data_IF_887818425806
#
_entry.id   IF_887818425806
#
_cell.length_a   1.000
_cell.length_b   1.000
_cell.length_c   1.000
_cell.angle_alpha   90.00
_cell.angle_beta   90.00
_cell.angle_gamma   90.00
#
_symmetry.space_group_name_H-M   'P 1'
#
loop_
_entity.id
_entity.type
_entity.pdbx_description
1 polymer ?
#
# COMPACT_ATOMS: atom_id res chain seq x y z
N UNK A 1 10.44 5.14 -1.09
CA UNK A 1 11.47 5.11 0.23
C UNK A 1 10.31 6.21 1.16
N UNK A 2 9.75 5.52 1.60
CA UNK A 2 8.72 6.44 2.85
C UNK A 2 9.90 6.91 3.90
N UNK A 3 9.45 8.06 3.98
CA UNK A 3 10.01 8.77 4.94
C UNK A 3 9.10 9.04 5.87
N UNK A 4 9.15 9.18 7.16
CA UNK A 4 8.11 9.56 8.50
C UNK A 4 8.88 10.87 8.31
N UNK A 5 8.24 11.63 7.66
CA UNK A 5 8.05 13.09 8.11
C UNK A 5 7.79 14.21 9.24
N UNK A 6 8.83 13.57 10.27
CA UNK A 6 8.47 14.65 11.41
C UNK A 6 8.68 16.07 11.07
N UNK A 7 7.50 16.38 11.18
CA UNK A 7 7.55 18.21 11.38
C UNK A 7 6.87 17.98 12.98
N UNK A 8 8.11 19.01 13.54
CA UNK A 8 8.19 19.76 14.73
C UNK A 8 6.52 19.67 15.97
N UNK A 9 7.61 18.90 17.26
CA UNK A 9 6.65 19.56 18.21
C UNK A 9 5.27 18.77 18.80
N UNK A 10 5.40 17.75 18.91
CA UNK A 10 4.50 16.78 19.98
C UNK A 10 5.32 15.24 20.13
N UNK A 11 6.11 15.39 21.63
CA UNK A 11 6.18 13.79 21.81
C UNK A 11 5.37 13.11 22.84
N UNK A 12 4.07 12.46 22.20
CA UNK A 12 2.87 11.74 23.08
C UNK A 12 3.69 10.46 23.63
N UNK A 13 5.06 10.46 24.54
CA UNK A 13 5.09 9.50 25.30
C UNK A 13 3.72 9.44 26.30
N UNK A 14 2.70 8.05 26.11
CA UNK A 14 1.87 7.28 27.36
C UNK A 14 2.90 6.86 27.93
N UNK A 15 3.00 7.51 28.98
CA UNK A 15 3.87 6.93 30.58
C UNK A 15 2.37 6.43 31.26
N UNK A 16 1.90 5.53 31.61
CA UNK A 16 0.80 4.88 32.12
C UNK A 16 1.90 4.76 33.78
N UNK A 17 1.66 5.79 33.93
CA UNK A 17 2.40 5.27 36.12
C UNK A 17 1.55 4.27 36.72
N UNK A 18 1.55 3.40 36.86
CA UNK A 18 0.90 2.21 37.26
C UNK A 18 1.53 2.42 39.07
N UNK A 19 0.47 2.79 39.38
CA UNK A 19 -0.43 2.50 41.39
C UNK A 19 -0.44 0.98 41.17
N UNK A 20 0.33 0.69 42.28
CA UNK A 20 -0.17 -0.88 42.36
C UNK A 20 -0.85 -0.88 43.55
N UNK A 21 -1.64 -2.08 43.77
CA UNK A 21 -2.47 -1.86 44.68
C UNK A 21 -2.84 -3.21 44.54
N UNK A 22 -2.28 -4.70 45.70
CA UNK A 22 -2.46 -5.93 46.11
C UNK A 22 -3.24 -6.84 46.07
N UNK A 23 -3.42 -7.84 45.40
CA UNK A 23 -3.48 -9.44 46.00
C UNK A 23 -5.13 -9.73 45.48
N UNK A 24 -5.08 -10.60 44.82
CA UNK A 24 -5.38 -11.97 45.54
C UNK A 24 -5.52 -13.21 44.10
N UNK A 25 -5.29 -14.03 43.81
CA UNK A 25 -5.39 -15.50 43.20
C UNK A 25 -4.96 -16.09 41.77
N UNK A 26 -4.03 -16.86 41.87
CA UNK A 26 -3.69 -17.77 41.00
C UNK A 26 -4.79 -18.24 39.82
N UNK A 27 -4.43 -18.75 38.94
CA UNK A 27 -5.53 -19.16 38.14
C UNK A 27 -4.95 -19.55 36.82
N UNK A 28 -4.40 -20.44 36.79
CA UNK A 28 -4.34 -21.65 35.79
C UNK A 28 -3.31 -21.03 34.21
N UNK A 29 -2.37 -21.61 34.21
CA UNK A 29 -1.34 -21.46 32.58
C UNK A 29 -1.92 -22.34 31.54
N UNK A 30 -3.12 -21.74 30.87
CA UNK A 30 -3.29 -22.46 29.98
C UNK A 30 -3.89 -21.37 28.88
N UNK A 31 -3.43 -20.19 28.61
CA UNK A 31 -4.49 -19.62 27.82
C UNK A 31 -3.53 -19.07 26.18
N UNK A 32 -2.47 -19.67 26.45
CA UNK A 32 -1.49 -19.14 24.90
C UNK A 32 -2.57 -20.67 23.57
N UNK A 33 -2.45 -21.18 23.91
CA UNK A 33 -3.01 -22.06 22.55
C UNK A 33 -4.86 -21.17 22.31
N UNK A 34 -5.25 -20.10 22.65
CA UNK A 34 -6.39 -19.50 22.59
C UNK A 34 -5.62 -18.11 21.89
N UNK A 35 -4.77 -17.68 22.40
CA UNK A 35 -4.06 -16.35 21.69
C UNK A 35 -3.38 -16.95 20.32
N UNK A 36 -2.70 -18.39 20.38
CA UNK A 36 -2.59 -18.67 18.93
C UNK A 36 -3.54 -19.51 18.34
N UNK A 37 -4.84 -18.91 18.78
CA UNK A 37 -6.30 -19.74 17.61
C UNK A 37 -6.67 -18.73 16.65
N UNK A 38 -6.12 -17.54 16.89
CA UNK A 38 -6.25 -16.47 16.34
C UNK A 38 -5.92 -15.93 14.96
N UNK A 39 -5.10 -16.88 14.43
CA UNK A 39 -4.65 -16.97 13.22
C UNK A 39 -4.95 -17.01 11.65
N UNK A 40 -4.56 -15.76 10.84
CA UNK A 40 -5.17 -15.60 9.51
C UNK A 40 -6.04 -14.50 9.43
N UNK A 41 -5.51 -13.13 10.00
CA UNK A 41 -6.15 -11.65 9.48
C UNK A 41 -6.45 -11.51 7.96
N UNK A 42 -7.17 -11.07 8.06
CA UNK A 42 -7.64 -10.80 6.21
C UNK A 42 -8.35 -9.45 5.86
N UNK A 43 -7.88 -9.02 5.11
CA UNK A 43 -7.80 -7.62 4.98
C UNK A 43 -8.13 -6.65 3.60
N UNK A 44 -8.33 -5.41 3.98
CA UNK A 44 -8.52 -4.50 2.37
C UNK A 44 -7.90 -3.24 2.96
N UNK A 45 -8.01 -1.98 1.89
CA UNK A 45 -7.61 -0.30 1.75
C UNK A 45 -9.14 -0.37 2.58
N UNK A 46 -9.35 -0.14 3.90
CA UNK A 46 -10.26 0.35 4.89
C UNK A 46 -10.19 1.90 4.75
N UNK A 47 -11.16 2.63 4.85
CA UNK A 47 -11.78 3.84 4.24
C UNK A 47 -12.88 4.54 5.03
N UNK A 48 -12.95 4.88 6.53
CA UNK A 48 -14.01 5.45 7.21
C UNK A 48 -14.43 6.69 6.63
N UNK A 49 -16.11 6.92 6.24
CA UNK A 49 -16.63 7.79 6.33
C UNK A 49 -17.54 8.46 6.81
N UNK A 50 -18.37 9.58 6.73
CA UNK A 50 -19.69 9.48 7.30
C UNK A 50 -20.60 8.03 7.23
N UNK A 51 -21.12 7.91 8.33
CA UNK A 51 -22.18 6.68 7.98
C UNK A 51 -21.59 5.42 7.01
N UNK A 52 -20.77 5.08 6.80
CA UNK A 52 -20.15 4.41 6.03
C UNK A 52 -18.57 3.89 5.76
N UNK A 53 -18.32 2.64 5.62
CA UNK A 53 -16.57 2.35 5.06
C UNK A 53 -16.28 2.07 4.07
N UNK A 54 -15.74 2.61 2.89
CA UNK A 54 -15.04 2.36 2.05
C UNK A 54 -13.97 1.21 1.93
N UNK A 55 -14.34 0.13 1.12
CA UNK A 55 -13.68 -1.08 1.01
C UNK A 55 -12.99 -1.31 -0.57
N UNK A 56 -11.80 -0.99 -0.46
CA UNK A 56 -10.88 -1.64 -1.79
C UNK A 56 -9.55 -2.43 -1.59
N UNK A 57 -10.78 -3.86 -2.70
CA UNK A 57 -9.11 -4.57 -2.57
C UNK A 57 -8.14 -4.37 -2.86
N UNK A 58 -6.93 -4.91 -1.99
CA UNK A 58 -5.11 -4.61 -2.64
C UNK A 58 -5.10 -4.88 -4.09
N UNK A 59 -5.78 -5.78 -4.73
CA UNK A 59 -5.55 -6.33 -6.27
C UNK A 59 -6.03 -5.28 -7.25
N UNK A 60 -7.45 -4.63 -6.50
CA UNK A 60 -8.18 -3.36 -7.06
C UNK A 60 -7.60 -2.23 -7.58
N UNK A 61 -6.37 -1.70 -6.17
CA UNK A 61 -5.51 -0.79 -6.19
C UNK A 61 -4.83 -0.97 -7.39
N UNK A 62 -4.02 -2.13 -7.34
CA UNK A 62 -3.01 -2.98 -8.08
C UNK A 62 -3.37 -2.20 -9.33
N UNK A 63 -4.33 -2.75 -9.80
CA UNK A 63 -5.50 -2.80 -11.19
C UNK A 63 -5.25 -0.99 -11.77
N UNK A 64 -5.52 -0.28 -10.86
CA UNK A 64 -5.52 1.32 -10.70
C UNK A 64 -3.96 1.72 -11.35
N UNK A 65 -3.14 1.43 -9.95
CA UNK A 65 -1.67 1.28 -10.40
C UNK A 65 -1.83 0.95 -12.13
N UNK A 66 -1.69 -0.09 -12.52
CA UNK A 66 -1.64 -0.76 -13.99
C UNK A 66 -1.97 0.48 -14.72
N UNK A 67 -3.34 0.85 -14.18
CA UNK A 67 -4.17 1.87 -15.39
C UNK A 67 -3.02 3.02 -15.29
N UNK A 68 -2.33 3.80 -14.39
CA UNK A 68 -1.17 4.67 -14.47
C UNK A 68 -0.17 4.68 -15.32
N UNK A 69 0.14 3.14 -15.27
CA UNK A 69 1.31 2.66 -15.63
C UNK A 69 1.22 3.09 -17.51
N UNK A 70 -0.25 1.93 -17.54
CA UNK A 70 -0.42 2.18 -18.78
C UNK A 70 -0.85 3.43 -19.69
N UNK A 71 -0.65 4.44 -18.93
CA UNK A 71 -0.82 6.16 -19.51
C UNK A 71 0.59 6.45 -19.75
N UNK A 72 1.84 6.26 -18.92
CA UNK A 72 2.99 6.48 -18.62
C UNK A 72 3.28 6.78 -19.83
N UNK A 73 4.13 8.50 -19.73
CA UNK A 73 4.63 8.44 -21.01
C UNK A 73 6.15 9.00 -20.86
N UNK A 74 6.28 9.16 -19.47
CA UNK A 74 7.59 9.24 -18.70
C UNK A 74 7.79 11.05 -18.37
N UNK A 75 8.81 11.30 -17.64
CA UNK A 75 9.39 12.31 -17.17
C UNK A 75 10.84 12.08 -17.37
N UNK A 76 11.47 13.33 -17.05
CA UNK A 76 13.41 13.20 -17.29
C UNK A 76 13.98 12.02 -15.96
N UNK A 77 13.55 12.07 -15.08
CA UNK A 77 14.05 10.64 -14.19
C UNK A 77 13.75 9.76 -14.07
N UNK A 78 12.14 9.72 -14.90
CA UNK A 78 11.81 8.44 -14.63
C UNK A 78 11.24 8.06 -16.26
N UNK A 79 11.95 7.33 -16.97
CA UNK A 79 11.52 7.13 -18.33
C UNK A 79 10.01 6.19 -18.60
N UNK A 80 9.67 6.07 -19.85
CA UNK A 80 8.24 4.97 -19.74
C UNK A 80 9.42 3.63 -19.85
N UNK A 81 8.88 2.67 -19.93
CA UNK A 81 9.58 1.49 -19.92
C UNK A 81 9.64 1.39 -21.78
N UNK A 82 10.21 0.70 -22.40
CA UNK A 82 11.35 -0.03 -23.33
C UNK A 82 9.75 -0.66 -24.08
N UNK A 83 9.16 -0.60 -24.94
CA UNK A 83 7.94 -1.38 -25.68
C UNK A 83 8.47 -2.99 -25.60
N UNK A 84 9.54 -3.65 -25.48
CA UNK A 84 10.04 -5.40 -25.29
C UNK A 84 9.71 -5.36 -24.07
N UNK A 85 10.27 -4.91 -22.88
CA UNK A 85 9.61 -5.00 -22.05
C UNK A 85 8.16 -4.40 -21.35
N UNK A 86 7.57 -3.54 -21.98
CA UNK A 86 6.21 -2.97 -21.85
C UNK A 86 4.92 -3.54 -20.94
N UNK A 87 5.13 -4.90 -21.42
CA UNK A 87 3.96 -5.44 -21.32
C UNK A 87 4.30 -6.39 -19.56
N UNK A 88 5.48 -7.14 -19.55
CA UNK A 88 6.37 -7.34 -18.26
C UNK A 88 6.18 -6.75 -17.28
N UNK A 89 6.36 -5.21 -17.55
CA UNK A 89 6.29 -4.26 -16.49
C UNK A 89 5.09 -3.94 -16.08
N UNK A 90 4.49 -3.71 -17.06
CA UNK A 90 2.79 -3.51 -16.72
C UNK A 90 1.90 -4.52 -16.10
N UNK A 91 2.44 -5.94 -16.38
CA UNK A 91 1.85 -7.19 -15.74
C UNK A 91 2.30 -6.71 -14.38
N UNK A 92 3.67 -6.57 -13.82
CA UNK A 92 4.16 -7.20 -12.28
C UNK A 92 3.46 -5.68 -11.54
N UNK A 93 2.62 -4.26 -12.37
CA UNK A 93 2.10 -3.18 -11.36
C UNK A 93 1.18 -3.34 -11.34
N UNK A 94 0.02 -4.24 -12.24
CA UNK A 94 -1.13 -4.11 -12.30
C UNK A 94 -1.75 -5.96 -11.48
N UNK A 95 -0.44 -6.57 -10.99
CA UNK A 95 -0.64 -7.53 -9.94
C UNK A 95 0.28 -7.72 -9.06
N UNK A 96 0.59 -7.04 -8.54
CA UNK A 96 2.12 -6.45 -7.62
C UNK A 96 1.57 -7.34 -6.06
N UNK A 97 0.03 -7.18 -5.80
CA UNK A 97 -0.41 -7.15 -4.77
C UNK A 97 -1.98 -8.44 -4.93
N UNK A 98 -1.28 -9.24 -6.01
CA UNK A 98 -2.24 -10.31 -6.24
C UNK A 98 -2.31 -10.84 -5.25
N UNK A 99 -1.54 -11.34 -4.49
CA UNK A 99 -1.38 -12.70 -3.46
C UNK A 99 -2.29 -11.87 -1.74
N UNK A 100 -2.87 -10.72 -2.03
CA UNK A 100 -3.57 -10.58 -1.52
C UNK A 100 -5.30 -10.84 -1.87
N UNK A 101 -5.86 -11.37 -3.05
CA UNK A 101 -6.92 -11.44 -3.20
C UNK A 101 -7.79 -12.59 -2.16
N UNK A 102 -6.85 -13.68 -1.50
CA UNK A 102 -7.64 -14.53 -0.33
C UNK A 102 -8.12 -14.45 0.41
N UNK A 103 -7.30 -13.48 1.25
CA UNK A 103 -7.27 -12.10 2.58
C UNK A 103 -8.28 -11.18 1.95
N UNK A 104 -8.21 -10.53 1.29
CA UNK A 104 -9.47 -9.61 0.90
C UNK A 104 -10.69 -10.18 0.98
N UNK A 105 -10.85 -11.27 0.69
CA UNK A 105 -12.21 -11.87 0.47
C UNK A 105 -13.36 -11.99 1.68
N UNK A 106 -12.10 -12.41 2.50
CA UNK A 106 -12.42 -12.44 4.01
C UNK A 106 -12.22 -11.15 5.23
N UNK A 107 -12.66 -10.22 5.16
CA UNK A 107 -12.57 -9.21 5.83
C UNK A 107 -12.71 -9.63 7.41
N UNK A 108 -12.18 -9.13 8.60
CA UNK A 108 -12.21 -9.70 9.63
C UNK A 108 -11.91 -8.92 10.56
N UNK A 109 -12.84 -7.96 12.09
CA UNK A 109 -12.93 -7.18 12.61
C UNK A 109 -11.51 -6.65 13.66
N UNK A 110 -11.03 -5.86 13.43
CA UNK A 110 -10.18 -5.14 14.31
C UNK A 110 -10.65 -4.63 15.58
N UNK A 111 -10.59 -5.38 17.02
CA UNK A 111 -10.77 -5.04 18.38
C UNK A 111 -10.43 -3.44 18.36
N UNK A 112 -9.08 -3.03 18.25
CA UNK A 112 -8.61 -1.42 18.24
C UNK A 112 -9.66 -0.29 17.72
N UNK A 113 -9.98 -0.96 16.44
CA UNK A 113 -10.10 0.12 15.37
C UNK A 113 -11.67 0.35 15.07
N UNK A 114 -12.15 -0.96 15.83
CA UNK A 114 -13.59 -1.42 15.38
C UNK A 114 -14.25 -1.56 14.18
N UNK A 115 -13.30 -1.25 13.26
CA UNK A 115 -12.98 -1.48 11.54
C UNK A 115 -12.71 -2.90 11.34
N UNK A 116 -12.71 -3.04 9.71
CA UNK A 116 -12.02 -4.13 9.19
C UNK A 116 -10.82 -4.02 8.94
N UNK A 117 -9.72 -4.91 9.68
CA UNK A 117 -8.64 -5.30 9.30
C UNK A 117 -7.95 -3.83 8.46
N UNK A 118 -7.44 -3.07 8.78
CA UNK A 118 -6.19 -2.43 7.18
C UNK A 118 -5.27 -3.03 7.11
N UNK A 119 -4.79 -3.07 5.48
CA UNK A 119 -3.67 -4.04 5.12
C UNK A 119 -2.70 -3.74 5.78
N UNK A 120 -2.38 -2.30 6.82
CA UNK A 120 -1.39 -1.91 7.69
C UNK A 120 -1.47 -2.82 9.07
N UNK A 121 -2.45 -3.57 9.60
CA UNK A 121 -2.59 -4.44 10.56
C UNK A 121 -1.96 -5.87 10.54
N UNK A 122 -1.67 -6.42 9.12
CA UNK A 122 -1.16 -7.86 9.44
C UNK A 122 0.04 -8.07 10.22
N UNK A 123 -0.01 -9.19 10.86
CA UNK A 123 1.38 -9.60 11.33
C UNK A 123 2.75 -9.40 10.76
N UNK A 124 3.92 -9.61 10.61
CA UNK A 124 4.56 -9.72 9.48
C UNK A 124 4.86 -10.81 8.76
N UNK A 125 4.50 -12.30 9.49
CA UNK A 125 4.27 -13.60 9.03
C UNK A 125 3.55 -13.48 7.82
N UNK A 126 1.98 -13.28 8.27
CA UNK A 126 1.52 -13.08 6.89
C UNK A 126 1.42 -11.81 6.27
N UNK A 127 1.91 -10.92 6.19
CA UNK A 127 2.51 -10.44 5.27
C UNK A 127 3.48 -11.11 4.47
N UNK A 128 4.75 -11.38 4.88
CA UNK A 128 5.83 -12.23 3.79
C UNK A 128 4.96 -13.44 3.09
N UNK A 129 4.16 -14.05 3.56
CA UNK A 129 3.58 -14.81 2.98
C UNK A 129 2.83 -14.87 1.86
N UNK A 130 1.65 -13.29 2.15
CA UNK A 130 0.75 -12.46 0.69
C UNK A 130 1.70 -12.55 -0.11
N UNK A 131 3.10 -11.80 0.22
CA UNK A 131 4.04 -11.09 -0.83
C UNK A 131 4.73 -11.87 -1.70
N UNK A 132 4.82 -13.18 -0.81
CA UNK A 132 5.71 -14.56 -1.84
C UNK A 132 4.93 -15.06 -2.64
N UNK A 133 3.30 -15.14 -2.36
CA UNK A 133 2.29 -15.58 -3.25
C UNK A 133 2.15 -14.37 -4.66
N UNK A 134 2.48 -13.02 -4.33
CA UNK A 134 2.52 -12.56 -5.19
C UNK A 134 3.55 -12.49 -6.73
N UNK A 135 4.68 -12.22 -5.53
CA UNK A 135 5.79 -12.62 -6.48
C UNK A 135 6.04 -13.89 -6.98
N UNK A 136 5.42 -15.10 -7.11
CA UNK A 136 5.30 -16.06 -7.02
C UNK A 136 4.50 -16.16 -8.47
N UNK A 137 3.11 -15.64 -8.64
CA UNK A 137 2.40 -15.13 -9.34
C UNK A 137 2.89 -14.39 -10.50
N UNK A 138 3.76 -13.23 -10.24
CA UNK A 138 4.38 -12.80 -11.04
C UNK A 138 5.56 -12.80 -12.19
N UNK A 139 6.35 -14.19 -11.24
CA UNK A 139 7.05 -14.82 -11.87
C UNK A 139 6.98 -15.91 -12.89
N UNK A 140 5.64 -16.55 -12.29
CA UNK A 140 5.36 -17.70 -13.28
C UNK A 140 4.65 -16.94 -15.13
N UNK A 141 4.16 -15.33 -14.72
CA UNK A 141 4.45 -15.25 -15.73
C UNK A 141 5.36 -14.53 -16.32
N UNK A 142 6.23 -14.08 -16.01
CA UNK A 142 7.66 -13.57 -16.20
C UNK A 142 8.94 -13.55 -15.14
N UNK A 143 10.41 -14.16 -15.40
CA UNK A 143 11.16 -13.53 -14.81
C UNK A 143 11.39 -12.24 -14.11
N UNK A 144 11.06 -11.07 -15.46
CA UNK A 144 11.47 -9.75 -14.94
C UNK A 144 10.36 -9.33 -14.34
N UNK A 145 8.86 -9.57 -14.53
CA UNK A 145 8.10 -9.39 -13.38
C UNK A 145 7.96 -9.60 -11.84
N UNK A 146 8.39 -10.95 -11.77
CA UNK A 146 8.60 -11.33 -11.00
C UNK A 146 9.79 -10.74 -9.55
N UNK A 147 10.93 -10.82 -10.45
CA UNK A 147 11.85 -9.57 -9.92
C UNK A 147 11.78 -8.18 -9.45
N UNK A 148 10.53 -7.59 -10.47
CA UNK A 148 10.32 -5.90 -10.41
C UNK A 148 9.41 -6.37 -8.35
N UNK A 149 8.22 -7.41 -8.49
CA UNK A 149 7.75 -7.02 -7.44
C UNK A 149 8.09 -8.03 -6.33
N UNK A 150 9.39 -8.39 -6.66
CA UNK A 150 10.45 -9.14 -5.60
C UNK A 150 10.70 -7.91 -4.77
N UNK A 151 11.29 -7.00 -5.40
CA UNK A 151 12.46 -5.88 -5.37
C UNK A 151 11.65 -4.90 -4.75
N UNK A 152 10.38 -4.40 -5.10
CA UNK A 152 9.42 -3.75 -4.15
C UNK A 152 9.10 -3.97 -2.65
N UNK A 153 8.37 -4.96 -2.93
CA UNK A 153 8.65 -6.06 -1.39
C UNK A 153 9.56 -6.16 -0.26
N UNK A 154 10.88 -6.11 -1.03
CA UNK A 154 12.00 -6.46 -0.48
C UNK A 154 12.27 -4.78 0.12
N UNK A 155 11.49 -3.85 -0.43
CA UNK A 155 11.84 -2.83 0.05
C UNK A 155 11.17 -1.95 0.75
N UNK A 156 9.81 -2.66 0.96
CA UNK A 156 8.88 -2.13 2.22
C UNK A 156 9.20 -3.01 3.24
N UNK A 157 9.56 -4.59 3.33
CA UNK A 157 10.13 -5.02 4.47
C UNK A 157 11.26 -4.49 4.92
N UNK A 158 12.53 -3.91 4.07
CA UNK A 158 13.44 -2.88 4.96
C UNK A 158 12.95 -1.92 5.29
N UNK A 159 11.58 -1.06 4.82
CA UNK A 159 11.23 -0.28 5.58
C UNK A 159 10.75 -0.23 6.69
N UNK A 160 10.10 -1.44 6.76
CA UNK A 160 9.50 -2.03 7.68
C UNK A 160 9.39 -2.17 9.50
N UNK A 161 11.21 -2.74 9.43
CA UNK A 161 11.88 -3.23 10.50
C UNK A 161 12.76 -1.64 11.09
N UNK A 162 12.44 -0.32 10.45
CA UNK A 162 13.04 0.56 11.03
C UNK A 162 12.53 0.82 12.20
N UNK A 163 12.68 0.42 13.56
CA UNK A 163 11.76 0.98 14.78
C UNK A 163 11.11 -0.36 15.36
N UNK A 164 10.98 -1.48 14.67
CA UNK A 164 10.23 -2.13 15.04
C UNK A 164 10.95 -3.56 15.68
N UNK A 165 10.09 -3.79 16.66
CA UNK A 165 10.06 -4.96 17.39
C UNK A 165 10.94 -6.13 17.16
N UNK A 166 11.78 -6.95 17.79
CA UNK A 166 13.20 -8.12 17.27
C UNK A 166 12.31 -8.96 16.69
N UNK A 167 11.16 -9.34 17.20
CA UNK A 167 10.31 -10.63 16.53
C UNK A 167 10.00 -10.15 15.38
N UNK A 168 9.28 -8.96 14.61
CA UNK A 168 9.22 -8.73 13.53
C UNK A 168 9.66 -8.45 12.53
N UNK A 169 11.20 -7.51 13.35
CA UNK A 169 12.53 -7.35 12.37
C UNK A 169 13.08 -8.77 11.77
N UNK A 170 13.13 -9.89 12.78
CA UNK A 170 13.83 -10.88 12.39
C UNK A 170 12.78 -11.69 11.15
N UNK A 171 11.55 -11.42 11.28
CA UNK A 171 10.76 -12.39 10.22
C UNK A 171 11.14 -11.35 8.43
N UNK A 172 10.99 -9.87 8.98
CA UNK A 172 11.26 -9.29 7.88
C UNK A 172 12.78 -9.28 7.05
N UNK A 173 13.63 -9.81 8.12
CA UNK A 173 15.04 -9.99 7.52
C UNK A 173 15.35 -11.32 6.98
N UNK A 174 14.73 -12.35 7.59
CA UNK A 174 14.16 -13.74 6.81
C UNK A 174 13.71 -13.65 5.51
N UNK A 175 12.73 -12.91 5.24
CA UNK A 175 12.15 -12.62 3.97
C UNK A 175 13.23 -12.20 2.95
N UNK A 176 13.76 -10.90 2.95
CA UNK A 176 14.74 -10.17 2.72
C UNK A 176 15.39 -11.37 1.87
N UNK A 177 16.33 -11.87 2.93
CA UNK A 177 17.58 -12.95 2.83
C UNK A 177 16.63 -13.85 1.46
N UNK A 178 15.62 -14.44 1.92
CA UNK A 178 14.86 -15.52 1.07
C UNK A 178 14.77 -14.87 -0.65
N UNK A 179 14.27 -13.47 -0.31
CA UNK A 179 13.95 -12.67 -1.90
C UNK A 179 15.36 -12.46 -2.37
N UNK A 180 16.44 -12.01 -1.77
CA UNK A 180 17.52 -12.00 -2.22
C UNK A 180 18.15 -13.00 -3.00
N UNK A 181 17.82 -14.27 -2.81
CA UNK A 181 18.35 -15.64 -3.21
C UNK A 181 17.32 -15.74 -4.09
N UNK A 182 16.22 -15.75 -4.69
CA UNK A 182 14.69 -16.15 -5.60
C UNK A 182 15.56 -14.30 -6.64
N UNK A 183 15.56 -13.50 -6.41
CA UNK A 183 16.00 -12.33 -7.24
C UNK A 183 17.64 -12.76 -8.30
N UNK A 184 18.41 -13.42 -7.70
CA UNK A 184 19.51 -13.95 -8.17
C UNK A 184 19.31 -15.07 -9.07
N UNK A 185 18.21 -15.47 -8.87
CA UNK A 185 17.52 -16.99 -10.16
C UNK A 185 17.16 -16.26 -10.99
N UNK A 186 16.02 -15.21 -10.49
CA UNK A 186 15.27 -14.93 -11.64
C UNK A 186 15.96 -13.53 -12.48
N UNK A 187 17.01 -12.99 -12.06
CA UNK A 187 17.59 -12.03 -12.83
C UNK A 187 18.71 -12.75 -13.71
N UNK A 188 19.73 -14.56 -13.39
CA UNK A 188 20.23 -15.41 -14.41
C UNK A 188 19.29 -15.61 -15.34
N UNK A 189 17.86 -15.40 -15.65
CA UNK A 189 16.66 -15.56 -16.64
C UNK A 189 16.49 -14.23 -17.58
N UNK A 190 16.92 -13.52 -17.12
CA UNK A 190 16.76 -11.81 -17.63
C UNK A 190 17.70 -11.76 -18.80
N UNK A 191 17.12 -11.69 -20.16
CA UNK A 191 18.19 -11.19 -20.88
C UNK A 191 19.42 -9.96 -20.30
N UNK A 192 20.74 -10.05 -20.41
CA UNK A 192 22.02 -8.58 -20.57
C UNK A 192 21.18 -7.31 -20.38
N UNK A 193 20.68 -7.38 -21.62
CA UNK A 193 19.90 -6.27 -22.18
C UNK A 193 18.96 -5.15 -21.77
N UNK A 194 18.52 -6.44 -20.58
CA UNK A 194 17.31 -5.55 -20.11
C UNK A 194 17.15 -5.17 -18.86
N UNK A 195 18.46 -5.65 -17.93
CA UNK A 195 18.85 -5.82 -16.72
C UNK A 195 18.83 -4.17 -16.56
N UNK A 196 19.66 -3.13 -17.18
CA UNK A 196 19.75 -1.99 -16.63
C UNK A 196 18.44 -0.88 -17.04
N UNK A 197 17.75 -1.70 -17.11
CA UNK A 197 16.12 -1.41 -16.79
C UNK A 197 15.39 -1.71 -15.85
N UNK A 198 15.77 -2.11 -14.71
CA UNK A 198 15.03 -2.58 -13.45
C UNK A 198 14.80 -1.75 -12.57
N UNK A 199 15.97 -1.26 -11.89
CA UNK A 199 15.89 0.17 -11.28
C UNK A 199 14.96 1.10 -11.76
N UNK A 200 14.80 1.36 -13.12
CA UNK A 200 13.50 2.27 -13.76
C UNK A 200 12.31 2.05 -13.62
N UNK A 201 12.19 1.06 -13.68
CA UNK A 201 10.66 -0.27 -13.75
C UNK A 201 10.24 -0.44 -12.26
N UNK A 202 11.01 -0.81 -11.18
CA UNK A 202 10.83 -0.79 -10.04
C UNK A 202 10.31 0.75 -9.82
N UNK A 203 10.82 1.44 -9.96
CA UNK A 203 10.29 2.62 -9.21
C UNK A 203 9.06 3.19 -10.06
N UNK A 204 9.18 3.18 -11.46
CA UNK A 204 7.67 3.45 -12.31
C UNK A 204 6.70 2.04 -11.43
N UNK A 205 7.32 1.20 -10.79
CA UNK A 205 5.91 0.45 -10.00
C UNK A 205 5.69 1.26 -8.84
N UNK A 206 6.45 1.96 -7.81
CA UNK A 206 6.43 2.02 -6.72
C UNK A 206 5.58 3.44 -6.68
N UNK A 207 5.84 4.33 -7.67
CA UNK A 207 5.16 5.54 -7.93
C UNK A 207 3.35 5.02 -8.61
N UNK A 208 3.38 4.38 -9.53
CA UNK A 208 2.26 4.15 -9.26
C UNK A 208 1.36 3.34 -8.37
N UNK A 209 1.80 2.28 -7.77
CA UNK A 209 1.62 2.07 -6.34
C UNK A 209 0.83 3.13 -5.66
N UNK A 210 2.15 3.84 -4.90
CA UNK A 210 1.92 4.86 -4.22
C UNK A 210 0.65 6.13 -4.81
N UNK A 211 0.38 6.29 -6.26
CA UNK A 211 -0.29 7.31 -6.89
C UNK A 211 -1.76 5.90 -6.76
N UNK A 212 -2.34 5.18 -6.64
CA UNK A 212 -3.29 4.21 -6.56
C UNK A 212 -4.01 4.26 -5.07
N UNK A 213 -3.11 3.93 -3.96
CA UNK A 213 -2.98 4.21 -2.52
C UNK A 213 -3.78 5.61 -1.83
N UNK A 214 -3.27 6.80 -2.57
CA UNK A 214 -3.53 8.15 -2.16
C UNK A 214 -5.12 8.13 -2.97
N UNK A 215 -5.23 7.76 -4.39
CA UNK A 215 -6.46 7.64 -5.42
C UNK A 215 -7.40 6.66 -4.15
N UNK A 216 -7.01 6.13 -4.11
CA UNK A 216 -7.97 5.00 -2.70
C UNK A 216 -8.43 5.66 -1.13
N UNK A 217 -7.32 6.89 -1.34
CA UNK A 217 -7.37 7.80 0.01
C UNK A 217 -7.09 6.50 1.40
N UNK A 218 -6.09 5.54 0.88
CA UNK A 218 -5.62 4.82 2.34
C UNK A 218 -5.15 5.61 3.41
N UNK A 219 -6.12 5.87 4.37
CA UNK A 219 -5.77 6.90 5.64
C UNK A 219 -4.47 6.96 6.14
N UNK A 220 -3.67 5.81 6.15
CA UNK A 220 -2.18 5.72 6.48
C UNK A 220 -0.91 6.25 5.43
N UNK A 221 -1.52 6.12 4.60
CA UNK A 221 -1.04 7.03 3.62
C UNK A 221 -1.24 8.47 2.84
N UNK A 222 -2.41 8.48 3.22
CA UNK A 222 -3.02 9.48 2.51
C UNK A 222 -2.70 11.24 3.61
N UNK A 223 -2.04 12.24 2.84
CA UNK A 223 -1.93 13.26 3.23
C UNK A 223 -2.70 14.06 3.90
N UNK A 224 -3.30 15.47 4.67
CA UNK A 224 -3.92 16.27 4.82
C UNK A 224 -4.65 16.74 3.31
N UNK A 225 -6.01 17.49 3.08
CA UNK A 225 -6.04 17.67 2.24
C UNK A 225 -5.27 19.08 1.78
N UNK A 226 -5.32 19.42 0.19
CA UNK A 226 -4.44 20.09 -0.17
C UNK A 226 -2.66 20.87 0.59
N UNK A 227 -2.22 19.57 1.23
CA UNK A 227 -0.52 19.10 1.48
C UNK A 227 0.29 18.35 0.05
N UNK A 228 1.18 19.25 -0.52
CA UNK A 228 2.07 18.89 -1.33
C UNK A 228 2.83 17.33 -0.99
N UNK A 229 2.53 16.44 -1.36
CA UNK A 229 3.43 15.14 -1.23
C UNK A 229 4.33 15.06 -1.91
N UNK A 230 5.65 14.90 -1.16
CA UNK A 230 6.74 15.17 -2.62
C UNK A 230 7.41 13.11 -2.73
N UNK A 231 7.02 12.84 -3.86
CA UNK A 231 7.59 11.72 -4.83
C UNK A 231 8.87 11.44 -4.79
N UNK A 232 9.62 11.73 -3.64
CA UNK A 232 11.06 12.10 -3.83
C UNK A 232 11.83 11.29 -4.39
N UNK A 233 11.67 10.29 -4.60
CA UNK A 233 12.57 8.67 -5.73
C UNK A 233 12.01 9.35 -7.05
N UNK A 234 11.14 9.47 -7.16
CA UNK A 234 10.31 10.14 -8.95
C UNK A 234 10.82 11.73 -9.03
N UNK A 235 10.57 12.98 -8.02
CA UNK A 235 10.61 14.26 -8.31
C UNK A 235 9.50 14.37 -8.27
N UNK A 236 8.41 13.75 -8.85
CA UNK A 236 6.87 13.52 -8.64
C UNK A 236 6.60 14.63 -6.94
N UNK A 237 5.46 16.10 -7.58
CA UNK A 237 4.51 16.31 -6.53
C UNK A 237 3.18 16.08 -6.87
N UNK A 238 2.61 15.19 -5.54
CA UNK A 238 1.61 15.09 -5.59
C UNK A 238 0.78 15.81 -4.47
N UNK A 239 -0.71 16.57 -4.91
CA UNK A 239 -1.51 17.09 -4.38
C UNK A 239 -2.91 16.56 -4.04
N UNK A 240 -3.43 16.48 -3.02
CA UNK A 240 -5.11 15.77 -3.14
C UNK A 240 -5.71 16.77 -3.34
N UNK A 241 -6.97 16.82 -3.94
CA UNK A 241 -7.43 17.91 -4.48
C UNK A 241 -8.90 17.24 -4.49
N UNK A 242 -10.02 18.05 -3.69
CA UNK A 242 -11.61 17.60 -3.11
C UNK A 242 -11.05 16.56 -3.00
N UNK A 243 -12.44 15.58 -2.26
CA UNK A 243 -12.35 14.56 -1.53
C UNK A 243 -11.38 12.88 -2.40
N UNK A 244 -11.37 13.14 -3.39
CA UNK A 244 -10.86 11.61 -3.96
C UNK A 244 -9.97 11.46 -5.65
N UNK A 245 -9.76 13.58 -5.61
CA UNK A 245 -8.96 13.36 -6.72
C UNK A 245 -7.28 13.81 -6.66
N UNK A 246 -6.26 13.72 -7.49
CA UNK A 246 -5.15 14.03 -7.50
C UNK A 246 -4.48 14.94 -8.01
N UNK A 247 -3.81 15.71 -8.05
CA UNK A 247 -2.85 16.75 -8.62
C UNK A 247 -1.78 16.48 -8.56
N UNK A 248 -0.76 16.15 -10.27
CA UNK A 248 0.50 15.92 -9.99
C UNK A 248 1.39 17.01 -10.75
N UNK A 249 2.80 17.03 -10.82
CA UNK A 249 3.87 17.85 -11.05
C UNK A 249 5.44 17.01 -10.57
N UNK A 250 6.12 17.37 -11.97
CA UNK A 250 5.69 17.17 -13.42
C UNK A 250 4.32 15.96 -13.60
N UNK A 251 3.66 16.13 -14.76
CA UNK A 251 2.90 15.88 -15.51
C UNK A 251 3.07 14.62 -16.45
N UNK A 252 2.91 13.12 -15.94
CA UNK A 252 3.93 12.17 -16.89
C UNK A 252 3.08 11.43 -17.78
N UNK A 253 1.93 12.20 -18.38
CA UNK A 253 1.06 11.52 -19.01
C UNK A 253 0.89 12.39 -20.43
N UNK A 254 0.04 11.91 -21.55
CA UNK A 254 0.05 12.25 -22.60
C UNK A 254 -1.39 13.37 -22.87
N UNK A 255 -2.59 12.55 -22.30
CA UNK A 255 -4.16 12.81 -21.78
C UNK A 255 -4.05 14.12 -20.84
N UNK A 256 -4.63 14.57 -20.81
CA UNK A 256 -5.13 15.70 -19.90
C UNK A 256 -5.36 15.71 -18.57
N UNK A 257 -5.97 14.31 -18.55
CA UNK A 257 -6.81 13.74 -16.99
C UNK A 257 -6.35 12.14 -17.24
N UNK A 258 -6.36 11.32 -16.55
CA UNK A 258 -5.98 9.90 -16.47
C UNK A 258 -7.52 9.65 -15.11
N UNK A 259 -8.48 8.82 -15.16
CA UNK A 259 -9.86 8.15 -14.80
C UNK A 259 -9.26 7.09 -13.97
N UNK A 260 -9.35 7.44 -12.84
CA UNK A 260 -8.49 5.86 -12.41
C UNK A 260 -10.25 5.27 -11.71
N UNK A 261 -10.78 4.13 -12.13
CA UNK A 261 -11.98 3.08 -11.14
C UNK A 261 -11.35 1.79 -10.71
N UNK A 262 -11.94 2.05 -9.24
CA UNK A 262 -11.67 1.23 -8.31
C UNK A 262 -13.07 0.09 -7.83
N UNK A 263 -13.27 -0.77 -8.09
CA UNK A 263 -14.17 -1.59 -7.56
C UNK A 263 -14.26 -1.66 -6.22
N UNK A 264 -15.50 -1.62 -5.49
CA UNK A 264 -15.18 -1.84 -3.69
C UNK A 264 -16.52 -1.75 -3.41
N UNK A 265 -16.89 -2.14 -2.07
CA UNK A 265 -18.03 -1.81 -1.20
C UNK A 265 -18.21 -0.78 -0.66
N UNK A 266 -19.16 -0.69 -0.32
CA UNK A 266 -19.72 0.63 0.77
C UNK A 266 -20.11 -0.29 2.03
N UNK A 267 -19.85 -0.39 2.94
CA UNK A 267 -20.28 -1.01 4.23
C UNK A 267 -20.75 -0.01 5.04
N UNK A 268 -22.44 -0.27 5.57
CA UNK A 268 -22.89 0.59 6.51
C UNK A 268 -22.38 0.26 7.60
N UNK A 269 -22.15 2.22 8.26
CA UNK A 269 -21.84 2.08 9.57
C UNK A 269 -20.77 2.80 9.49
N UNK A 270 -20.31 3.11 11.14
CA UNK A 270 -18.72 4.04 11.44
C UNK A 270 -18.20 3.29 12.04
N UNK A 271 -18.94 2.37 12.69
CA UNK A 271 -17.76 1.18 13.47
C UNK A 271 -18.62 -0.01 13.51
N UNK A 272 -17.82 -1.17 14.30
CA UNK A 272 -18.78 -2.01 14.32
C UNK A 272 -17.97 -2.50 16.17
N UNK A 273 -19.03 -2.92 16.79
CA UNK A 273 -18.78 -3.44 18.26
C UNK A 273 -17.77 -4.87 18.13
N UNK A 274 -18.07 -5.83 17.42
CA UNK A 274 -17.43 -7.13 17.11
C UNK A 274 -17.63 -7.59 16.23
N UNK A 275 -16.95 -8.52 15.58
CA UNK A 275 -16.73 -9.25 14.39
C UNK A 275 -17.72 -10.20 13.98
N UNK A 276 -19.12 -10.32 15.30
CA UNK A 276 -20.58 -10.70 14.12
C UNK A 276 -21.38 -9.37 13.97
N UNK A 277 -20.90 -8.15 14.55
CA UNK A 277 -21.68 -7.13 13.86
C UNK A 277 -21.09 -6.95 12.42
N UNK A 278 -19.93 -6.90 12.10
CA UNK A 278 -19.21 -6.76 10.84
C UNK A 278 -19.71 -8.34 10.49
N UNK A 279 -19.33 -9.08 10.41
CA UNK A 279 -20.20 -10.19 9.49
C UNK A 279 -21.64 -9.95 9.37
N UNK A 280 -22.75 -9.32 10.17
CA UNK A 280 -23.84 -8.91 10.15
C UNK A 280 -24.14 -7.83 8.42
N UNK A 281 -22.93 -6.77 8.84
CA UNK A 281 -23.06 -5.43 7.56
C UNK A 281 -22.66 -6.19 6.53
N UNK A 282 -21.25 -7.06 6.52
CA UNK A 282 -20.75 -7.19 5.36
C UNK A 282 -21.80 -7.87 4.09
N UNK A 283 -22.85 -9.00 4.34
CA UNK A 283 -23.64 -8.76 3.08
C UNK A 283 -24.53 -7.85 2.98
N UNK A 284 -24.50 -6.63 3.71
CA UNK A 284 -25.90 -5.68 3.34
C UNK A 284 -24.77 -4.55 2.65
N UNK A 285 -23.32 -4.75 2.46
CA UNK A 285 -22.55 -3.75 1.61
C UNK A 285 -22.92 -3.60 0.27
N UNK A 286 -22.96 -1.85 0.01
CA UNK A 286 -23.27 -1.97 -1.56
C UNK A 286 -21.95 -2.11 -2.85
N UNK A 287 -21.75 -2.67 -3.75
CA UNK A 287 -20.92 -3.18 -4.66
C UNK A 287 -20.83 -1.28 -5.42
N UNK A 288 -19.63 -0.61 -5.19
CA UNK A 288 -19.55 0.23 -6.27
C UNK A 288 -18.37 0.45 -6.66
N UNK A 289 -18.20 1.42 -7.64
CA UNK A 289 -16.91 1.79 -8.46
C UNK A 289 -16.40 3.11 -7.79
N UNK A 290 -15.77 3.14 -7.27
CA UNK A 290 -15.33 4.48 -6.75
C UNK A 290 -14.31 5.04 -7.93
N UNK A 291 -14.39 6.45 -7.89
CA UNK A 291 -13.44 7.16 -9.06
C UNK A 291 -12.49 8.47 -8.15
N UNK A 292 -11.25 8.44 -9.30
CA UNK A 292 -10.51 9.48 -9.00
C UNK A 292 -9.88 9.99 -9.89
N UNK A 293 -9.73 11.03 -10.46
CA UNK A 293 -9.29 11.99 -11.69
C UNK A 293 -8.03 12.45 -11.27
N UNK A 294 -6.79 12.30 -11.68
CA UNK A 294 -5.59 12.27 -11.66
C UNK A 294 -5.40 13.80 -13.35
N UNK A 295 -5.17 14.37 -12.75
CA UNK A 295 -4.47 15.97 -13.20
C UNK A 295 -3.53 16.27 -13.18
N UNK A 296 -2.76 17.61 -14.05
CA UNK A 296 -1.87 18.58 -13.81
C UNK A 296 -2.27 19.18 -12.55
N UNK A 297 -1.46 19.35 -11.96
CA UNK A 297 -1.01 20.41 -10.75
C UNK A 297 -1.24 21.89 -11.19
N UNK A 298 -2.15 22.54 -11.04
CA UNK A 298 -2.10 23.59 -11.33
C UNK A 298 -1.00 24.61 -11.02
N UNK A 299 -0.19 25.51 -11.62
CA UNK A 299 0.93 26.01 -11.05
C UNK A 299 -0.11 27.08 -9.64
N UNK A 300 1.02 26.49 -8.55
CA UNK A 300 0.42 27.69 -7.35
C UNK A 300 0.51 29.58 -8.10
N UNK A 301 -0.21 30.16 -7.99
CA UNK A 301 -0.05 31.47 -8.63
C UNK A 301 1.45 31.99 -7.67
N UNK A 302 2.53 31.73 -8.24
CA UNK A 302 3.57 32.27 -7.84
C UNK A 302 2.59 33.82 -7.59
N UNK A 303 2.61 34.45 -6.28
CA UNK A 303 2.55 35.56 -6.11
C UNK A 303 3.90 36.20 -6.15
N UNK A 304 4.25 36.82 -7.75
CA UNK A 304 5.49 37.86 -7.96
C UNK A 304 5.13 39.06 -6.89
N UNK A 305 5.44 38.86 -5.57
CA UNK A 305 5.65 40.10 -4.62
C UNK A 305 6.60 40.94 -5.68
N UNK A 306 6.33 41.92 -6.63
CA UNK A 306 7.37 43.05 -6.93
C UNK A 306 8.68 43.53 -5.65
N UNK A 307 9.90 42.83 -5.77
CA UNK A 307 10.66 43.61 -5.22
C UNK A 307 10.90 44.73 -5.74
N UNK A 308 10.40 45.84 -4.82
CA UNK A 308 10.55 47.36 -5.13
C UNK A 308 11.69 47.80 -3.88
#
# INVERSE_FOLDING_TARGET
MFFLVCRHGGCYIFHQRNKILPGHGLGDSTDWERILRRFLVFQMIVCPRDNHVRLISQHDHARAAGTIARNWIGIESLPSPPDELREKVLFAIDNHDVGWCRSDATPRWDEMTKLPYSFFGITADKAVEIWSEGIDSCASFHPFSGCLVSLHFSSLAAGGRRGAPFEVSKVLNGFIHAESKRQEKLDALIEPRHKGTIENSVSLLRVCDTLSLLACRAPEITPPDDDVHPLTQSGLKVKTANTDDLEISPWPFSEDSIKLRMPGLLLPGECFANEKELAEALPLSEPIVFSSVLRRLSKYAETDSPQD
#
